data_IF_192978607117
#
_entry.id   IF_192978607117
#
_cell.length_a   1.000
_cell.length_b   1.000
_cell.length_c   1.000
_cell.angle_alpha   90.00
_cell.angle_beta   90.00
_cell.angle_gamma   90.00
#
_symmetry.space_group_name_H-M   'P 1'
#
loop_
_entity.id
_entity.type
_entity.pdbx_description
1 polymer ?
#
# COMPACT_ATOMS: atom_id res chain seq x y z
N UNK A 1 -32.59 22.99 16.40
CA UNK A 1 -32.64 22.84 17.68
C UNK A 1 -34.16 22.00 17.88
N UNK A 2 -34.15 21.05 18.73
CA UNK A 2 -35.55 20.21 19.25
C UNK A 2 -36.43 21.25 20.03
N UNK A 3 -37.88 20.82 19.73
CA UNK A 3 -38.65 21.78 20.74
C UNK A 3 -39.36 20.47 21.56
N UNK A 4 -39.23 20.92 23.03
CA UNK A 4 -39.63 20.31 23.87
C UNK A 4 -40.41 20.77 25.11
N UNK A 5 -42.12 20.07 24.85
CA UNK A 5 -42.90 20.48 25.21
C UNK A 5 -43.78 19.86 26.30
N UNK A 6 -44.04 20.03 27.71
CA UNK A 6 -44.72 19.65 28.40
C UNK A 6 -45.90 20.31 29.29
N UNK A 7 -46.27 19.58 30.26
CA UNK A 7 -47.66 20.55 31.31
C UNK A 7 -47.44 19.71 32.34
N UNK A 8 -47.37 20.93 33.01
CA UNK A 8 -47.43 20.96 34.76
C UNK A 8 -48.58 20.56 35.80
N UNK A 9 -48.97 19.22 35.69
CA UNK A 9 -50.04 19.13 36.28
C UNK A 9 -49.75 18.59 38.19
N UNK A 10 -50.68 19.01 38.67
CA UNK A 10 -50.51 18.25 40.42
C UNK A 10 -51.03 16.56 40.57
N UNK A 11 -51.32 16.57 41.59
CA UNK A 11 -51.47 14.94 41.93
C UNK A 11 -52.28 14.76 41.84
N UNK A 12 -53.78 15.35 41.61
CA UNK A 12 -55.04 14.96 41.95
C UNK A 12 -55.33 15.33 39.96
N UNK A 13 -54.23 15.83 39.04
CA UNK A 13 -54.18 15.93 37.53
C UNK A 13 -54.94 17.16 37.08
N UNK A 14 -54.93 18.06 37.82
CA UNK A 14 -55.12 20.16 37.20
C UNK A 14 -53.39 20.18 37.34
N UNK A 15 -54.02 20.86 36.16
CA UNK A 15 -52.88 22.18 35.49
C UNK A 15 -52.38 22.81 36.75
N UNK A 16 -50.96 23.22 36.71
CA UNK A 16 -50.51 24.17 37.43
C UNK A 16 -50.47 25.26 37.31
N UNK A 17 -50.87 26.78 37.07
CA UNK A 17 -50.68 27.71 36.42
C UNK A 17 -49.45 28.78 37.06
N UNK A 18 -48.51 29.05 36.32
CA UNK A 18 -47.26 29.84 37.24
C UNK A 18 -46.14 28.98 38.05
N UNK A 19 -46.42 28.02 37.45
CA UNK A 19 -45.21 26.88 38.02
C UNK A 19 -43.76 27.42 37.24
N UNK A 20 -42.49 27.63 38.00
CA UNK A 20 -41.23 28.16 37.57
C UNK A 20 -41.04 26.88 36.83
N UNK A 21 -40.28 26.96 35.58
CA UNK A 21 -39.46 25.63 35.07
C UNK A 21 -37.99 26.27 34.87
N UNK A 22 -36.70 25.40 34.98
CA UNK A 22 -35.39 25.34 35.14
C UNK A 22 -34.90 24.16 34.42
N UNK A 23 -34.45 24.26 33.14
CA UNK A 23 -33.41 24.10 31.98
C UNK A 23 -32.54 23.58 32.50
N UNK A 24 -31.78 22.43 33.12
CA UNK A 24 -30.43 21.87 33.47
C UNK A 24 -29.85 21.26 32.67
N UNK A 25 -28.47 21.67 32.34
CA UNK A 25 -27.72 20.78 31.32
C UNK A 25 -27.15 19.90 32.65
N UNK A 26 -27.07 18.13 31.85
CA UNK A 26 -26.44 17.24 32.81
C UNK A 26 -25.76 17.74 34.00
N UNK A 27 -24.86 18.63 33.81
CA UNK A 27 -23.66 19.03 34.62
C UNK A 27 -24.44 19.95 36.14
N UNK A 28 -25.58 19.91 35.84
CA UNK A 28 -26.08 21.05 36.71
C UNK A 28 -26.75 22.53 36.65
N UNK A 29 -25.89 22.75 35.67
CA UNK A 29 -25.61 24.47 35.37
C UNK A 29 -27.02 24.21 34.53
N UNK A 30 -27.74 25.83 34.53
CA UNK A 30 -28.77 26.19 33.64
C UNK A 30 -28.84 26.50 32.10
N UNK A 31 -29.53 25.65 31.51
CA UNK A 31 -28.74 26.07 29.89
C UNK A 31 -29.36 26.54 29.13
N UNK A 32 -28.64 27.43 27.71
CA UNK A 32 -29.50 27.88 26.93
C UNK A 32 -30.65 27.69 26.32
N UNK A 33 -31.94 28.44 26.33
CA UNK A 33 -32.83 27.84 25.78
C UNK A 33 -33.72 28.84 24.73
N UNK A 34 -34.43 28.33 23.87
CA UNK A 34 -34.92 29.27 23.25
C UNK A 34 -36.63 29.37 23.02
N UNK A 35 -36.84 30.04 22.61
CA UNK A 35 -38.67 30.55 21.98
C UNK A 35 -39.16 29.64 20.59
N UNK A 36 -37.82 29.65 19.78
CA UNK A 36 -38.22 29.30 18.80
C UNK A 36 -37.23 28.64 18.09
N UNK A 37 -37.27 27.57 16.94
CA UNK A 37 -35.71 26.99 16.38
C UNK A 37 -34.58 27.88 15.90
N UNK A 38 -34.01 28.22 16.95
CA UNK A 38 -32.48 29.35 16.42
C UNK A 38 -32.22 30.73 16.88
N UNK A 39 -33.47 31.30 16.70
CA UNK A 39 -33.52 32.36 16.27
C UNK A 39 -33.92 34.02 17.79
N UNK A 40 -34.60 33.27 18.58
CA UNK A 40 -34.63 33.76 19.79
C UNK A 40 -34.76 33.04 21.54
N UNK A 41 -33.02 34.13 22.48
CA UNK A 41 -33.17 33.38 23.34
C UNK A 41 -34.60 33.69 24.04
N UNK A 42 -34.54 32.44 25.38
CA UNK A 42 -35.92 32.67 26.28
C UNK A 42 -34.99 32.66 27.45
N UNK A 43 -35.35 33.74 28.22
CA UNK A 43 -35.14 33.42 29.97
C UNK A 43 -35.00 31.65 30.85
N UNK A 44 -34.24 31.56 31.28
CA UNK A 44 -34.46 30.45 31.94
C UNK A 44 -33.75 30.56 33.42
N UNK A 45 -34.21 31.05 35.07
CA UNK A 45 -35.90 29.79 34.16
C UNK A 45 -36.94 30.48 33.89
N UNK A 46 -38.13 30.29 33.43
CA UNK A 46 -39.06 30.86 33.39
C UNK A 46 -40.54 30.33 33.34
N UNK A 47 -42.03 30.86 33.52
CA UNK A 47 -43.18 30.35 33.55
C UNK A 47 -43.75 29.44 32.79
N UNK A 48 -44.56 28.42 33.30
CA UNK A 48 -45.55 28.08 32.50
C UNK A 48 -46.86 28.42 32.43
N UNK A 49 -47.83 28.76 31.32
CA UNK A 49 -48.83 29.54 30.95
C UNK A 49 -50.19 29.20 31.59
N UNK A 50 -51.01 29.83 31.83
CA UNK A 50 -52.14 29.81 32.44
C UNK A 50 -53.01 28.32 32.01
N UNK A 51 -52.51 27.73 32.09
CA UNK A 51 -53.13 25.88 31.36
C UNK A 51 -51.80 24.94 32.29
N UNK A 52 -50.65 25.32 32.56
CA UNK A 52 -49.25 24.84 33.17
C UNK A 52 -48.77 24.14 31.94
N UNK A 53 -48.69 24.35 31.40
CA UNK A 53 -47.85 24.20 29.62
C UNK A 53 -46.92 25.17 29.27
N UNK A 54 -45.39 24.53 29.08
CA UNK A 54 -44.25 24.71 28.86
C UNK A 54 -43.73 24.61 27.72
N UNK A 55 -43.17 25.24 26.56
CA UNK A 55 -42.02 25.07 25.81
C UNK A 55 -40.94 25.30 25.71
N UNK A 56 -39.52 24.73 25.50
CA UNK A 56 -38.65 25.62 24.58
C UNK A 56 -38.27 25.12 23.57
N UNK A 57 -37.07 25.46 23.02
CA UNK A 57 -36.10 24.62 22.27
C UNK A 57 -34.23 24.82 23.04
N UNK A 58 -34.13 23.72 22.45
CA UNK A 58 -32.32 23.45 22.90
C UNK A 58 -31.90 22.85 22.08
N UNK A 59 -30.25 22.74 21.94
CA UNK A 59 -29.54 22.15 20.90
C UNK A 59 -29.76 20.78 21.28
N UNK A 60 -28.89 20.04 20.17
CA UNK A 60 -28.44 18.60 20.73
C UNK A 60 -27.50 18.54 22.03
N UNK A 61 -28.63 17.51 23.11
CA UNK A 61 -28.03 17.78 24.27
C UNK A 61 -29.10 16.91 25.12
N UNK A 62 -28.04 16.54 26.32
CA UNK A 62 -29.02 16.18 27.52
C UNK A 62 -29.28 16.62 28.48
N UNK A 63 -30.27 16.73 29.08
CA UNK A 63 -31.25 17.90 29.87
C UNK A 63 -31.30 17.64 30.97
N UNK A 64 -32.33 17.97 31.94
CA UNK A 64 -32.50 18.00 33.47
C UNK A 64 -33.39 19.33 33.33
N UNK A 65 -34.87 18.61 33.66
CA UNK A 65 -35.99 20.12 33.64
C UNK A 65 -36.95 19.45 35.02
N UNK A 66 -36.71 20.78 35.87
CA UNK A 66 -37.02 20.95 36.93
C UNK A 66 -38.58 21.85 37.21
N UNK A 67 -39.54 21.49 37.80
CA UNK A 67 -40.47 22.16 37.49
C UNK A 67 -40.61 22.78 39.07
N UNK A 68 -40.57 23.98 39.81
CA UNK A 68 -40.93 24.38 40.78
C UNK A 68 -42.11 24.98 41.39
N UNK A 69 -43.12 24.56 42.31
CA UNK A 69 -44.01 26.06 42.63
C UNK A 69 -44.23 26.40 44.08
N UNK A 70 -44.07 27.99 44.02
CA UNK A 70 -43.68 28.81 45.55
C UNK A 70 -42.36 28.14 46.17
N UNK A 71 -41.14 27.88 44.94
CA UNK A 71 -40.02 27.46 45.63
C UNK A 71 -39.87 26.01 45.90
N UNK A 72 -40.65 25.21 45.97
CA UNK A 72 -40.53 23.97 46.35
C UNK A 72 -40.44 22.89 44.44
N UNK A 73 -39.91 22.19 44.55
CA UNK A 73 -39.46 21.18 43.44
C UNK A 73 -40.22 20.35 43.25
N UNK A 74 -41.67 19.98 42.50
CA UNK A 74 -42.61 19.41 42.48
C UNK A 74 -42.49 18.01 41.25
N UNK A 75 -41.72 18.52 40.52
CA UNK A 75 -40.95 17.50 39.64
C UNK A 75 -39.74 17.59 38.76
N UNK A 76 -38.73 16.15 38.91
CA UNK A 76 -37.84 16.64 38.32
C UNK A 76 -37.92 15.67 36.66
N UNK A 77 -37.80 15.59 35.83
CA UNK A 77 -37.73 14.96 34.28
C UNK A 77 -35.94 14.92 34.52
N UNK A 78 -35.57 13.85 34.51
CA UNK A 78 -34.35 13.79 34.37
C UNK A 78 -33.62 13.04 32.74
N UNK A 79 -32.45 13.61 32.62
CA UNK A 79 -32.05 12.69 31.38
C UNK A 79 -32.97 12.84 29.87
N UNK A 80 -33.33 14.12 29.82
CA UNK A 80 -34.42 14.37 28.62
C UNK A 80 -33.41 14.64 27.09
N UNK A 81 -33.44 13.74 26.67
CA UNK A 81 -32.22 13.73 25.23
C UNK A 81 -32.99 14.62 24.03
N UNK A 82 -32.57 16.00 23.75
CA UNK A 82 -33.08 16.52 22.61
C UNK A 82 -31.80 16.62 21.57
N UNK A 83 -32.30 15.98 20.27
CA UNK A 83 -32.01 15.82 19.38
C UNK A 83 -32.64 16.36 18.24
N UNK A 84 -32.26 17.09 17.35
CA UNK A 84 -32.46 17.58 15.73
C UNK A 84 -31.78 17.19 14.60
N UNK A 85 -32.04 16.27 13.55
CA UNK A 85 -31.16 15.61 12.92
C UNK A 85 -31.08 16.09 11.88
N UNK A 86 -31.71 17.81 11.82
CA UNK A 86 -31.11 18.63 10.77
C UNK A 86 -29.83 19.31 11.46
N UNK A 87 -29.40 19.08 12.58
CA UNK A 87 -28.70 19.86 13.05
C UNK A 87 -27.08 18.85 12.86
N UNK A 88 -27.88 17.49 12.68
CA UNK A 88 -26.31 16.64 12.15
C UNK A 88 -26.20 15.77 10.62
N UNK A 89 -26.34 17.28 9.76
CA UNK A 89 -25.92 17.16 9.04
C UNK A 89 -23.38 17.73 8.76
N UNK A 90 -22.75 16.65 9.03
CA UNK A 90 -21.87 16.89 9.15
C UNK A 90 -21.21 17.52 7.65
N UNK A 91 -20.54 18.41 7.80
CA UNK A 91 -19.36 19.49 7.45
C UNK A 91 -20.18 21.13 6.90
N UNK A 92 -21.24 21.69 7.28
CA UNK A 92 -21.54 23.48 7.73
C UNK A 92 -21.68 23.46 8.89
N UNK A 93 -20.87 24.13 9.29
CA UNK A 93 -20.71 24.99 10.49
C UNK A 93 -20.53 26.38 9.62
N UNK A 94 -21.47 26.97 9.93
CA UNK A 94 -21.54 28.39 9.65
C UNK A 94 -23.06 29.30 9.21
N UNK A 95 -23.20 30.01 9.77
CA UNK A 95 -24.57 31.03 9.38
C UNK A 95 -24.91 30.80 8.33
N UNK A 96 -26.19 30.55 7.80
CA UNK A 96 -27.08 30.94 6.73
C UNK A 96 -26.18 31.83 6.08
N UNK A 97 -25.84 31.65 4.68
CA UNK A 97 -24.82 31.79 3.72
C UNK A 97 -25.76 33.12 2.83
N UNK A 98 -25.85 34.06 2.92
CA UNK A 98 -26.47 34.97 1.99
C UNK A 98 -26.35 34.61 0.51
N UNK A 99 -27.44 34.81 -0.23
CA UNK A 99 -27.66 34.22 -1.51
C UNK A 99 -26.40 34.82 -2.57
N UNK A 100 -25.46 35.85 -2.05
CA UNK A 100 -23.81 36.07 -2.85
C UNK A 100 -23.24 34.75 -2.75
N UNK A 101 -23.10 34.70 -1.21
CA UNK A 101 -21.90 33.59 -0.73
C UNK A 101 -22.07 32.18 -1.05
N UNK A 102 -23.16 31.84 -1.30
CA UNK A 102 -23.52 30.56 -2.10
C UNK A 102 -22.99 30.29 -3.68
N UNK A 103 -23.52 31.54 -3.75
CA UNK A 103 -23.04 31.91 -5.33
C UNK A 103 -22.04 31.96 -5.94
N UNK A 104 -20.93 32.01 -4.70
CA UNK A 104 -19.75 32.18 -4.86
C UNK A 104 -18.89 30.96 -4.66
N UNK A 105 -19.70 30.24 -3.82
CA UNK A 105 -19.37 28.82 -3.06
C UNK A 105 -19.26 28.23 -4.74
N UNK A 106 -20.38 28.23 -5.46
CA UNK A 106 -21.11 27.65 -6.43
C UNK A 106 -20.01 27.78 -8.02
N UNK A 107 -20.05 29.49 -7.84
CA UNK A 107 -18.61 29.22 -8.77
C UNK A 107 -17.30 29.12 -8.58
N UNK A 108 -16.82 28.75 -7.39
CA UNK A 108 -15.85 28.30 -6.55
C UNK A 108 -15.52 26.82 -6.87
N UNK A 109 -16.76 26.12 -6.87
CA UNK A 109 -16.71 24.95 -6.80
C UNK A 109 -16.87 24.42 -8.60
N UNK A 110 -17.45 25.47 -9.41
CA UNK A 110 -17.15 24.74 -10.92
C UNK A 110 -16.34 25.26 -11.57
N UNK A 111 -15.50 25.93 -10.83
CA UNK A 111 -14.16 26.22 -11.38
C UNK A 111 -12.87 25.30 -10.83
N UNK A 112 -13.39 24.76 -9.94
CA UNK A 112 -12.23 23.89 -9.01
C UNK A 112 -12.97 22.51 -9.99
N UNK A 113 -14.03 22.17 -10.22
CA UNK A 113 -14.39 20.98 -11.48
C UNK A 113 -14.06 21.18 -12.76
N UNK A 114 -14.04 22.23 -13.25
CA UNK A 114 -14.00 22.90 -14.56
C UNK A 114 -12.57 22.07 -14.39
N UNK A 115 -11.23 22.51 -13.73
CA UNK A 115 -10.08 22.88 -13.64
C UNK A 115 -9.05 21.05 -13.57
N UNK A 116 -10.16 20.35 -12.85
CA UNK A 116 -10.07 19.10 -12.66
C UNK A 116 -10.26 18.33 -13.75
N UNK A 117 -11.51 18.56 -14.38
CA UNK A 117 -11.87 18.27 -15.61
C UNK A 117 -11.00 18.11 -17.08
N UNK A 118 -10.47 19.27 -17.15
CA UNK A 118 -9.35 20.05 -18.00
C UNK A 118 -8.01 18.70 -17.29
N UNK A 119 -7.40 18.53 -16.49
CA UNK A 119 -6.05 17.99 -16.15
C UNK A 119 -6.58 16.49 -16.54
N UNK A 120 -7.61 16.08 -15.84
CA UNK A 120 -8.36 14.97 -16.39
C UNK A 120 -8.23 14.75 -18.18
N UNK A 121 -8.88 15.32 -19.08
CA UNK A 121 -8.70 15.53 -20.38
C UNK A 121 -7.42 15.44 -20.90
N UNK A 122 -6.59 16.26 -20.22
CA UNK A 122 -5.29 16.62 -20.60
C UNK A 122 -4.49 14.89 -20.34
N UNK A 123 -4.70 14.42 -19.30
CA UNK A 123 -4.02 12.75 -18.95
C UNK A 123 -4.25 11.87 -20.28
N UNK A 124 -5.81 11.85 -20.34
CA UNK A 124 -6.13 11.02 -21.53
C UNK A 124 -5.77 11.56 -22.67
N UNK A 125 -5.43 12.70 -23.25
CA UNK A 125 -4.65 12.78 -24.21
C UNK A 125 -3.57 12.27 -24.40
N UNK A 126 -2.73 12.81 -23.18
CA UNK A 126 -1.52 12.13 -22.79
C UNK A 126 -1.53 10.27 -23.55
N UNK A 127 -2.21 9.79 -22.49
CA UNK A 127 -2.29 8.04 -23.11
C UNK A 127 -2.79 8.12 -24.53
N UNK A 128 -3.42 8.73 -24.75
CA UNK A 128 -3.93 8.48 -26.11
C UNK A 128 -2.62 8.62 -27.26
N UNK A 129 -1.69 9.30 -26.87
CA UNK A 129 -1.16 9.74 -27.42
C UNK A 129 0.37 8.58 -27.09
N UNK A 130 0.93 7.57 -26.00
CA UNK A 130 1.33 7.02 -25.71
C UNK A 130 0.76 5.41 -26.54
N UNK A 131 -0.64 5.65 -26.26
CA UNK A 131 -0.90 4.15 -27.27
C UNK A 131 -0.80 4.35 -28.81
N UNK A 132 -0.62 5.55 -29.27
CA UNK A 132 -0.50 5.69 -30.86
C UNK A 132 1.06 5.59 -31.06
N UNK A 133 1.71 6.06 -30.59
CA UNK A 133 3.29 5.76 -30.56
C UNK A 133 3.86 4.19 -30.25
N UNK A 134 2.83 3.62 -29.27
CA UNK A 134 2.86 2.21 -29.32
C UNK A 134 2.63 1.28 -30.25
N UNK A 135 1.34 1.66 -30.49
CA UNK A 135 1.14 1.15 -32.12
C UNK A 135 2.07 1.34 -33.16
N UNK A 136 1.93 2.42 -33.41
CA UNK A 136 3.06 2.82 -34.11
C UNK A 136 4.38 2.63 -34.14
N UNK A 137 5.30 1.68 -33.22
CA UNK A 137 6.31 1.15 -32.90
C UNK A 137 5.72 -0.69 -32.73
N UNK A 138 4.78 -1.05 -33.15
CA UNK A 138 4.10 -2.17 -33.18
C UNK A 138 4.15 -2.49 -34.20
N UNK A 139 3.97 -1.53 -35.19
CA UNK A 139 3.67 -1.67 -36.95
C UNK A 139 5.01 -1.35 -37.03
N UNK A 140 5.86 -0.48 -36.71
CA UNK A 140 7.20 -0.57 -37.09
C UNK A 140 7.80 -1.50 -36.74
N UNK A 141 7.96 -2.76 -36.09
CA UNK A 141 8.47 -4.00 -35.59
C UNK A 141 7.93 -5.13 -35.93
N UNK A 142 6.37 -4.50 -36.38
CA UNK A 142 5.63 -6.18 -37.19
C UNK A 142 5.70 -6.09 -38.43
N UNK A 143 6.35 -7.40 -39.35
CA UNK A 143 5.94 -7.46 -40.84
C UNK A 143 4.24 -6.89 -40.54
N UNK A 144 3.79 -6.26 -41.67
CA UNK A 144 2.21 -6.38 -41.74
C UNK A 144 1.65 -7.75 -41.84
N UNK A 145 0.44 -7.66 -41.60
CA UNK A 145 -0.19 -8.74 -42.56
C UNK A 145 -0.14 -9.03 -43.85
N UNK A 146 0.05 -7.99 -44.53
CA UNK A 146 0.07 -8.03 -45.88
C UNK A 146 1.35 -8.85 -46.53
N UNK A 147 2.68 -8.25 -45.70
CA UNK A 147 3.60 -8.84 -45.70
C UNK A 147 4.12 -10.32 -45.06
N UNK A 148 3.11 -10.49 -44.52
CA UNK A 148 3.23 -11.91 -43.73
C UNK A 148 2.57 -13.00 -44.74
N UNK A 149 1.87 -12.59 -45.09
CA UNK A 149 0.64 -12.78 -46.17
C UNK A 149 1.64 -12.90 -47.40
N UNK A 150 1.88 -12.22 -48.00
CA UNK A 150 3.27 -12.32 -49.32
C UNK A 150 4.13 -13.51 -48.77
N UNK A 151 4.69 -13.10 -47.62
CA UNK A 151 6.00 -14.25 -47.20
C UNK A 151 5.50 -15.36 -47.04
N UNK A 152 4.55 -15.77 -46.71
CA UNK A 152 4.03 -17.12 -46.98
C UNK A 152 3.23 -17.63 -48.05
N UNK A 153 2.83 -17.28 -49.13
CA UNK A 153 2.74 -16.71 -50.01
C UNK A 153 4.10 -17.32 -51.02
N UNK A 154 5.10 -16.50 -50.84
CA UNK A 154 6.19 -16.89 -51.47
C UNK A 154 6.93 -18.16 -50.55
N UNK A 155 6.58 -18.35 -49.74
CA UNK A 155 7.53 -19.75 -48.87
C UNK A 155 6.52 -21.07 -49.40
N UNK A 156 5.30 -21.21 -49.52
CA UNK A 156 4.04 -22.18 -50.21
C UNK A 156 4.37 -22.41 -51.86
N UNK A 157 4.84 -21.28 -52.39
CA UNK A 157 5.21 -21.06 -53.61
C UNK A 157 6.78 -21.83 -53.60
N UNK A 158 7.53 -21.62 -53.03
CA UNK A 158 8.75 -21.84 -52.95
C UNK A 158 9.30 -23.42 -52.41
N UNK A 159 8.29 -23.50 -51.76
CA UNK A 159 7.74 -25.32 -50.87
C UNK A 159 7.10 -25.87 -52.64
N UNK A 160 6.86 -25.31 -53.04
CA UNK A 160 5.61 -26.79 -54.17
C UNK A 160 6.70 -26.26 -55.14
N UNK A 161 7.94 -25.93 -55.68
CA UNK A 161 8.92 -25.79 -56.93
C UNK A 161 9.43 -26.84 -56.42
N UNK A 162 10.24 -26.73 -55.03
CA UNK A 162 10.97 -27.75 -54.56
C UNK A 162 10.90 -29.04 -54.43
N UNK A 163 9.49 -29.98 -54.01
CA UNK A 163 8.60 -30.46 -53.87
C UNK A 163 8.40 -31.00 -55.50
N UNK A 164 8.54 -30.17 -56.50
CA UNK A 164 8.11 -30.59 -57.71
C UNK A 164 8.92 -30.78 -58.68
N UNK A 165 10.60 -30.36 -58.02
CA UNK A 165 11.74 -30.56 -58.51
C UNK A 165 12.20 -31.57 -57.80
N UNK A 166 12.25 -31.79 -56.92
CA UNK A 166 12.38 -33.48 -56.21
C UNK A 166 11.63 -34.45 -56.51
N UNK A 167 9.95 -34.43 -56.89
CA UNK A 167 9.66 -35.37 -57.67
C UNK A 167 10.33 -35.53 -59.23
N UNK A 168 10.53 -34.79 -59.88
CA UNK A 168 11.35 -34.95 -61.07
C UNK A 168 12.31 -35.45 -61.32
N UNK A 169 13.34 -35.14 -60.09
CA UNK A 169 14.30 -35.92 -59.81
C UNK A 169 14.37 -37.17 -59.48
N UNK A 170 13.73 -37.68 -58.85
CA UNK A 170 13.73 -38.90 -58.55
C UNK A 170 12.22 -39.53 -59.47
N UNK A 171 12.11 -39.23 -60.22
CA UNK A 171 11.30 -39.82 -61.75
C UNK A 171 12.54 -40.36 -62.86
N UNK A 172 13.58 -38.73 -62.65
CA UNK A 172 14.59 -39.23 -63.25
C UNK A 172 15.86 -40.43 -63.19
N UNK A 173 15.86 -40.78 -61.42
CA UNK A 173 16.95 -41.42 -60.96
C UNK A 173 16.16 -42.87 -61.12
N UNK A 174 15.08 -42.89 -61.22
CA UNK A 174 14.40 -44.60 -61.35
C UNK A 174 14.42 -45.13 -62.77
N UNK A 175 14.37 -43.92 -63.52
CA UNK A 175 14.76 -43.78 -65.32
C UNK A 175 15.87 -44.52 -65.94
N UNK A 176 17.04 -44.17 -64.45
CA UNK A 176 18.17 -44.21 -64.43
C UNK A 176 18.40 -45.81 -64.31
N UNK A 177 17.89 -46.40 -62.64
CA UNK A 177 18.12 -47.61 -62.38
C UNK A 177 17.26 -48.40 -63.46
N UNK A 178 15.87 -48.35 -63.94
CA UNK A 178 15.25 -49.11 -64.88
C UNK A 178 16.52 -49.44 -66.26
N UNK A 179 16.83 -48.15 -66.60
CA UNK A 179 18.11 -48.18 -67.79
C UNK A 179 19.54 -49.09 -67.57
N UNK A 180 20.24 -48.80 -66.36
CA UNK A 180 20.77 -49.68 -65.79
C UNK A 180 20.85 -51.07 -65.53
N UNK A 181 19.63 -51.27 -64.85
CA UNK A 181 19.04 -52.75 -64.97
C UNK A 181 19.02 -53.61 -65.80
N UNK A 182 18.68 -52.88 -66.87
CA UNK A 182 18.49 -53.83 -68.69
C UNK A 182 19.74 -53.51 -68.72
N UNK A 183 20.32 -52.97 -68.98
CA UNK A 183 21.80 -53.04 -69.37
C UNK A 183 22.55 -54.28 -68.42
N UNK A 184 22.51 -54.32 -67.25
CA UNK A 184 23.14 -55.38 -66.37
C UNK A 184 22.52 -56.97 -66.91
N UNK A 185 21.22 -56.67 -67.40
CA UNK A 185 20.83 -57.31 -67.31
C UNK A 185 20.80 -58.42 -68.84
N UNK A 186 21.20 -57.07 -69.77
CA UNK A 186 21.71 -57.87 -71.16
C UNK A 186 23.26 -58.54 -71.06
N UNK A 187 24.23 -57.80 -70.51
CA UNK A 187 25.30 -58.01 -69.74
C UNK A 187 25.53 -59.47 -69.16
N UNK A 188 24.37 -59.81 -68.08
CA UNK A 188 24.03 -61.33 -68.21
C UNK A 188 23.90 -62.15 -69.00
N UNK A 189 22.88 -61.56 -69.45
CA UNK A 189 22.65 -62.73 -70.88
C UNK A 189 23.84 -62.92 -71.76
N UNK A 190 24.63 -62.13 -72.02
CA UNK A 190 25.42 -61.85 -72.94
C UNK A 190 27.06 -62.82 -72.23
N UNK A 191 27.15 -62.99 -71.06
CA UNK A 191 28.36 -63.84 -70.51
C UNK A 191 27.73 -64.87 -70.37
N UNK A 192 26.21 -65.52 -70.16
CA UNK A 192 26.26 -66.64 -70.11
C UNK A 192 26.40 -67.62 -71.81
N UNK A 193 26.60 -66.88 -72.73
CA UNK A 193 26.50 -67.39 -73.95
C UNK A 193 28.14 -67.32 -74.10
N UNK A 194 29.15 -66.55 -73.71
CA UNK A 194 30.34 -66.57 -74.05
C UNK A 194 31.23 -67.76 -72.74
N UNK A 195 30.29 -68.14 -72.17
CA UNK A 195 30.52 -69.61 -70.82
C UNK A 195 30.26 -70.83 -72.08
N UNK A 196 29.21 -70.67 -72.64
CA UNK A 196 28.73 -72.10 -73.68
C UNK A 196 30.04 -71.75 -74.79
N UNK A 197 30.34 -70.95 -74.97
CA UNK A 197 31.16 -71.09 -76.28
C UNK A 197 32.85 -70.88 -76.22
N UNK A 198 33.42 -70.98 -75.50
CA UNK A 198 34.99 -71.12 -74.46
C UNK A 198 35.76 -69.93 -75.56
N UNK A 199 35.60 -68.75 -75.96
CA UNK A 199 36.29 -67.49 -76.03
C UNK A 199 37.06 -67.19 -75.55
N UNK A 200 38.33 -66.96 -75.83
CA UNK A 200 38.90 -66.06 -74.24
C UNK A 200 38.20 -64.50 -74.18
N UNK A 201 38.80 -63.72 -73.13
CA UNK A 201 37.34 -62.32 -72.90
C UNK A 201 38.55 -61.84 -73.77
N UNK A 202 37.96 -60.79 -74.65
CA UNK A 202 37.92 -59.55 -75.92
C UNK A 202 38.54 -58.40 -74.72
N UNK A 203 39.44 -57.99 -75.01
CA UNK A 203 39.95 -56.98 -74.25
C UNK A 203 39.81 -55.51 -74.65
N UNK A 204 38.57 -55.20 -75.55
CA UNK A 204 37.51 -54.19 -75.89
C UNK A 204 36.33 -54.72 -75.19
N UNK A 205 36.26 -55.66 -74.49
CA UNK A 205 34.87 -55.68 -73.59
C UNK A 205 35.49 -55.31 -72.13
N UNK A 206 36.65 -55.60 -72.05
CA UNK A 206 37.12 -55.64 -70.59
C UNK A 206 37.84 -53.96 -70.44
N UNK A 207 37.88 -53.02 -71.85
CA UNK A 207 38.22 -51.72 -71.78
C UNK A 207 36.54 -50.73 -71.61
N UNK A 208 35.88 -51.67 -72.23
CA UNK A 208 34.36 -50.70 -71.96
C UNK A 208 33.85 -51.17 -70.35
N UNK A 209 33.94 -52.03 -69.74
CA UNK A 209 33.70 -52.37 -68.50
C UNK A 209 34.31 -51.53 -67.10
N UNK A 210 35.60 -51.46 -67.84
CA UNK A 210 36.38 -50.20 -67.68
C UNK A 210 35.55 -48.97 -67.00
N UNK A 211 35.46 -48.75 -68.49
CA UNK A 211 35.01 -47.17 -69.04
C UNK A 211 33.79 -46.93 -68.23
N UNK A 212 32.74 -48.27 -67.97
CA UNK A 212 31.53 -48.04 -67.72
C UNK A 212 31.81 -47.92 -65.98
N UNK A 213 32.99 -48.51 -65.17
CA UNK A 213 32.90 -48.39 -64.07
C UNK A 213 33.43 -46.72 -63.67
N UNK A 214 34.36 -46.50 -64.77
CA UNK A 214 34.60 -44.77 -64.52
C UNK A 214 33.78 -43.85 -64.00
N UNK A 215 32.64 -43.89 -64.74
CA UNK A 215 31.60 -43.45 -64.90
C UNK A 215 30.34 -43.61 -64.07
N UNK A 216 30.02 -44.75 -63.36
CA UNK A 216 29.86 -44.85 -62.34
C UNK A 216 30.24 -43.69 -60.37
N UNK A 217 31.47 -43.92 -61.18
CA UNK A 217 32.21 -43.21 -59.83
C UNK A 217 31.98 -41.99 -59.75
N UNK A 218 32.18 -41.50 -60.82
CA UNK A 218 31.99 -39.91 -61.31
C UNK A 218 30.81 -39.84 -60.99
N UNK A 219 29.59 -40.44 -61.09
CA UNK A 219 28.36 -40.50 -61.00
C UNK A 219 27.99 -40.41 -59.30
N UNK A 220 28.59 -41.34 -58.33
CA UNK A 220 28.43 -41.68 -57.18
C UNK A 220 29.58 -40.10 -56.73
N UNK A 221 30.82 -39.59 -57.04
CA UNK A 221 31.24 -38.38 -56.66
C UNK A 221 30.56 -37.15 -56.52
N UNK A 222 29.55 -37.11 -58.27
CA UNK A 222 28.38 -36.26 -58.54
C UNK A 222 27.41 -35.90 -57.35
N UNK A 223 26.69 -37.09 -56.65
CA UNK A 223 25.83 -37.36 -56.09
C UNK A 223 26.36 -37.04 -54.34
N UNK A 224 27.35 -37.20 -53.96
CA UNK A 224 27.71 -36.45 -52.75
C UNK A 224 28.10 -35.10 -52.85
N UNK A 225 28.74 -34.65 -54.10
CA UNK A 225 28.86 -33.40 -53.98
C UNK A 225 27.68 -32.62 -53.97
N UNK A 226 26.51 -32.96 -54.75
CA UNK A 226 25.08 -32.76 -54.69
C UNK A 226 23.94 -32.56 -53.25
N UNK A 227 24.61 -33.63 -52.65
CA UNK A 227 24.12 -34.18 -51.04
C UNK A 227 24.81 -32.69 -50.02
N UNK A 228 26.07 -32.39 -50.79
CA UNK A 228 26.82 -31.36 -50.38
C UNK A 228 26.04 -29.96 -50.66
N UNK A 229 25.42 -29.78 -51.69
CA UNK A 229 24.76 -28.79 -52.29
C UNK A 229 23.26 -28.65 -52.00
N UNK A 230 22.55 -29.55 -51.09
CA UNK A 230 21.63 -29.89 -50.28
C UNK A 230 21.70 -28.99 -49.10
N UNK A 231 21.12 -27.64 -48.58
CA UNK A 231 22.02 -27.26 -47.40
C UNK A 231 20.70 -27.65 -46.18
N UNK A 232 20.40 -28.78 -46.37
CA UNK A 232 19.75 -29.14 -44.30
C UNK A 232 20.76 -28.59 -43.48
N UNK A 233 20.33 -27.57 -43.27
CA UNK A 233 20.80 -26.62 -41.62
C UNK A 233 22.18 -27.61 -41.07
N UNK A 234 23.60 -27.07 -41.74
CA UNK A 234 25.06 -27.71 -41.75
C UNK A 234 25.07 -28.01 -39.82
N UNK A 235 25.79 -28.27 -39.06
CA UNK A 235 25.88 -27.49 -37.50
C UNK A 235 26.60 -26.60 -37.39
N UNK A 236 27.44 -25.84 -38.29
CA UNK A 236 27.97 -24.49 -38.13
C UNK A 236 26.91 -23.44 -37.71
N UNK A 237 25.97 -23.45 -38.79
CA UNK A 237 24.45 -22.66 -38.50
C UNK A 237 23.72 -22.65 -37.31
N UNK A 238 23.80 -23.80 -36.28
CA UNK A 238 23.21 -23.98 -34.93
C UNK A 238 24.48 -23.75 -34.19
N UNK A 239 24.16 -22.17 -33.54
CA UNK A 239 24.64 -21.88 -32.40
C UNK A 239 24.80 -22.12 -31.27
N UNK A 240 25.53 -22.37 -30.37
CA UNK A 240 25.38 -23.15 -29.47
C UNK A 240 25.79 -22.08 -28.06
N UNK A 241 25.60 -20.68 -28.40
CA UNK A 241 26.14 -19.53 -27.49
C UNK A 241 24.65 -18.15 -27.21
N UNK A 242 24.63 -17.39 -26.62
CA UNK A 242 23.56 -16.52 -26.43
C UNK A 242 23.87 -15.53 -27.01
N UNK A 243 25.54 -14.75 -26.49
CA UNK A 243 25.56 -13.71 -27.51
C UNK A 243 25.98 -13.33 -28.61
N UNK A 244 25.43 -14.50 -29.54
CA UNK A 244 26.40 -14.26 -31.07
C UNK A 244 25.37 -12.84 -31.66
N UNK A 245 25.59 -11.94 -32.43
CA UNK A 245 25.51 -11.05 -33.01
C UNK A 245 24.64 -11.72 -34.36
N UNK A 246 25.17 -12.98 -35.15
CA UNK A 246 24.69 -13.36 -36.25
C UNK A 246 23.45 -13.29 -36.66
N UNK A 247 22.90 -12.39 -37.37
CA UNK A 247 21.30 -12.44 -37.80
C UNK A 247 20.94 -14.24 -38.75
N UNK A 248 21.64 -14.34 -38.69
CA UNK A 248 21.71 -15.72 -40.12
C UNK A 248 21.41 -17.27 -39.59
N UNK A 249 22.10 -16.99 -38.33
CA UNK A 249 22.03 -18.38 -37.66
C UNK A 249 20.96 -18.45 -37.11
N UNK A 250 20.16 -20.26 -36.72
CA UNK A 250 19.39 -20.49 -35.66
C UNK A 250 20.06 -20.92 -34.54
N UNK A 251 19.65 -20.58 -33.19
CA UNK A 251 20.27 -20.94 -31.74
C UNK A 251 19.71 -22.41 -31.56
N UNK A 252 20.71 -22.68 -30.74
CA UNK A 252 20.73 -24.88 -30.43
C UNK A 252 19.16 -24.99 -29.61
N UNK A 253 18.60 -26.19 -29.46
CA UNK A 253 18.40 -26.72 -29.03
C UNK A 253 18.75 -26.52 -27.46
N UNK A 254 19.73 -26.91 -26.91
CA UNK A 254 20.53 -26.84 -25.65
C UNK A 254 20.52 -24.63 -25.03
N UNK A 255 20.33 -23.68 -26.06
CA UNK A 255 19.95 -22.68 -26.15
C UNK A 255 18.85 -22.37 -25.69
N UNK A 256 17.86 -23.23 -26.24
CA UNK A 256 16.04 -22.82 -25.81
C UNK A 256 15.93 -23.18 -24.61
N UNK A 257 16.62 -24.03 -24.06
CA UNK A 257 16.53 -24.64 -22.75
C UNK A 257 17.04 -23.44 -21.79
N UNK A 258 18.45 -22.95 -22.22
CA UNK A 258 18.96 -21.94 -21.33
C UNK A 258 17.95 -20.87 -21.19
N UNK A 259 17.64 -20.42 -22.06
CA UNK A 259 16.45 -19.24 -22.22
C UNK A 259 15.55 -19.72 -21.92
N UNK A 260 14.72 -20.78 -21.64
CA UNK A 260 13.52 -21.13 -20.93
C UNK A 260 13.64 -21.03 -19.63
N UNK A 261 14.93 -21.36 -18.70
CA UNK A 261 14.77 -21.91 -17.84
C UNK A 261 15.60 -20.20 -16.88
N UNK A 262 15.95 -19.47 -17.46
CA UNK A 262 15.98 -18.05 -17.28
C UNK A 262 14.85 -17.16 -17.07
N UNK A 263 13.53 -17.80 -18.25
CA UNK A 263 12.21 -17.15 -18.42
C UNK A 263 11.49 -17.83 -17.01
N UNK A 264 11.63 -18.68 -16.68
CA UNK A 264 10.90 -19.28 -15.50
C UNK A 264 11.41 -18.91 -14.49
N UNK A 265 13.41 -18.64 -14.44
CA UNK A 265 13.37 -17.46 -13.27
C UNK A 265 12.89 -16.10 -13.08
N UNK A 266 12.44 -15.74 -13.98
CA UNK A 266 11.95 -14.39 -13.82
C UNK A 266 10.31 -14.65 -13.51
N UNK A 267 10.06 -15.31 -14.14
CA UNK A 267 8.55 -15.59 -14.24
C UNK A 267 8.19 -16.22 -12.39
N UNK A 268 9.15 -16.58 -11.66
CA UNK A 268 8.80 -17.26 -10.37
C UNK A 268 9.40 -15.99 -9.83
N UNK A 269 10.21 -15.26 -9.97
CA UNK A 269 10.28 -13.85 -9.70
C UNK A 269 9.24 -13.23 -9.23
N UNK A 270 8.56 -12.65 -10.44
CA UNK A 270 7.28 -12.14 -11.01
C UNK A 270 6.00 -12.76 -10.47
N UNK A 271 6.23 -13.99 -9.95
CA UNK A 271 4.56 -14.60 -9.43
C UNK A 271 5.09 -15.16 -8.27
N UNK A 272 5.94 -14.74 -7.47
CA UNK A 272 6.23 -15.28 -6.02
C UNK A 272 5.25 -14.62 -5.11
N UNK A 273 4.57 -14.86 -4.71
CA UNK A 273 3.12 -14.33 -3.38
C UNK A 273 4.12 -13.61 -2.35
N UNK A 274 4.92 -13.20 -2.35
CA UNK A 274 5.64 -12.34 -0.94
C UNK A 274 5.21 -10.80 -1.46
N UNK A 275 4.20 -10.61 -1.09
CA UNK A 275 3.90 -9.49 -1.68
C UNK A 275 3.95 -8.04 -0.60
N UNK A 276 5.29 -8.11 -0.88
CA UNK A 276 5.35 -6.27 0.37
C UNK A 276 6.02 -4.75 -0.79
N UNK A 277 6.79 -5.45 -1.31
CA UNK A 277 7.32 -4.54 -1.96
C UNK A 277 8.50 -5.67 -3.38
N UNK A 278 7.52 -5.83 -4.52
CA UNK A 278 7.19 -6.59 -5.74
C UNK A 278 7.72 -5.68 -6.96
N UNK A 279 7.45 -4.64 -6.52
CA UNK A 279 7.83 -3.80 -7.85
C UNK A 279 8.86 -2.28 -7.29
N UNK A 280 10.05 -1.98 -8.24
CA UNK A 280 10.99 -0.53 -7.65
C UNK A 280 9.96 0.53 -7.39
N UNK A 281 8.62 0.30 -7.46
CA UNK A 281 7.68 2.00 -7.71
C UNK A 281 7.46 1.94 -5.96
N UNK A 282 6.73 0.22 -6.02
CA UNK A 282 6.05 0.36 -4.66
C UNK A 282 7.55 0.36 -3.44
N UNK A 283 8.68 -0.12 -3.96
CA UNK A 283 9.57 0.09 -2.92
C UNK A 283 9.99 1.99 -2.73
N UNK A 284 10.04 2.68 -3.75
CA UNK A 284 9.78 4.18 -3.81
C UNK A 284 8.96 4.44 -3.36
N UNK A 285 7.83 4.26 -3.23
CA UNK A 285 6.51 4.61 -2.20
C UNK A 285 6.32 4.61 -1.43
N UNK A 286 6.93 3.13 -0.85
CA UNK A 286 7.14 2.97 0.85
C UNK A 286 8.62 3.84 1.49
N UNK A 287 9.72 3.83 0.29
CA UNK A 287 10.71 4.58 0.98
C UNK A 287 10.00 5.90 1.48
N UNK A 288 9.15 6.90 0.22
CA UNK A 288 9.10 8.09 0.57
C UNK A 288 7.53 8.09 1.34
N UNK A 289 6.88 7.19 1.97
CA UNK A 289 6.02 7.09 2.82
C UNK A 289 6.67 6.63 4.44
N UNK A 290 7.78 6.23 4.54
CA UNK A 290 8.50 6.10 5.70
C UNK A 290 9.45 7.38 5.69
N UNK A 291 9.89 7.95 4.90
CA UNK A 291 10.78 9.54 4.98
C UNK A 291 9.28 10.54 5.43
N UNK A 292 8.11 10.48 4.95
CA UNK A 292 6.65 11.69 5.55
C UNK A 292 6.82 11.09 6.97
N UNK A 293 6.66 9.99 6.70
CA UNK A 293 6.35 9.35 8.68
C UNK A 293 7.76 10.22 9.61
N UNK A 294 8.92 9.54 9.10
CA UNK A 294 9.89 9.86 10.10
C UNK A 294 10.14 11.73 10.09
N UNK A 295 9.78 12.18 9.30
CA UNK A 295 9.84 13.96 9.19
C UNK A 295 8.27 14.05 9.96
N UNK A 296 7.35 13.33 10.55
CA UNK A 296 6.59 13.89 11.70
C UNK A 296 6.71 13.27 12.31
N UNK A 297 8.04 12.37 12.86
CA UNK A 297 8.18 12.17 14.28
C UNK A 297 9.13 13.59 15.49
N UNK A 298 8.70 14.58 14.50
CA UNK A 298 9.42 15.46 15.44
C UNK A 298 8.51 16.04 16.90
N UNK A 299 9.53 16.38 17.67
CA UNK A 299 8.62 16.64 18.84
C UNK A 299 7.43 17.29 19.05
N UNK A 300 7.54 18.38 18.11
CA UNK A 300 6.17 19.73 17.92
C UNK A 300 5.03 18.26 17.33
N UNK A 301 5.02 17.60 16.63
CA UNK A 301 4.27 16.73 16.31
C UNK A 301 3.72 15.85 17.07
N UNK A 302 4.33 15.02 17.95
CA UNK A 302 3.93 14.25 19.54
C UNK A 302 3.25 14.91 20.41
N UNK A 303 1.96 14.31 20.35
CA UNK A 303 1.12 15.72 21.25
C UNK A 303 1.58 15.02 22.82
N UNK A 304 1.33 16.03 23.15
CA UNK A 304 1.73 16.16 24.87
C UNK A 304 3.37 15.82 24.91
N UNK A 305 3.95 15.79 24.56
CA UNK A 305 5.39 15.48 24.52
C UNK A 305 6.73 16.78 24.43
N UNK A 306 5.69 17.51 23.89
CA UNK A 306 6.45 19.07 24.04
C UNK A 306 6.11 19.58 25.88
N UNK A 307 4.90 19.39 26.23
CA UNK A 307 4.29 19.66 27.21
C UNK A 307 5.02 19.03 28.82
N UNK A 308 5.09 17.64 28.51
CA UNK A 308 6.06 16.95 29.18
C UNK A 308 7.57 17.13 29.58
N UNK A 309 8.30 17.20 27.91
CA UNK A 309 9.63 17.63 27.99
C UNK A 309 9.79 19.31 29.12
N UNK A 310 8.65 20.23 28.62
CA UNK A 310 8.50 21.32 29.13
C UNK A 310 8.89 21.51 30.71
N UNK A 311 7.67 20.44 31.27
CA UNK A 311 7.46 20.54 32.97
C UNK A 311 8.66 19.84 33.26
N UNK A 312 9.40 18.74 32.85
CA UNK A 312 10.23 17.99 32.88
C UNK A 312 11.73 18.90 32.86
N UNK A 313 11.79 19.65 32.00
CA UNK A 313 12.87 20.52 31.53
C UNK A 313 12.58 21.92 32.72
N UNK A 314 11.31 22.31 33.11
CA UNK A 314 11.07 23.57 33.83
C UNK A 314 12.08 23.70 35.10
N UNK A 315 13.00 24.83 35.52
CA UNK A 315 13.61 24.69 36.14
C UNK A 315 12.86 25.08 37.46
N UNK A 316 11.55 25.29 37.56
CA UNK A 316 11.09 25.45 39.00
C UNK A 316 11.26 23.84 39.39
N UNK A 317 10.92 22.86 39.30
CA UNK A 317 11.51 21.26 39.52
C UNK A 317 13.16 20.90 39.97
N UNK A 318 14.11 22.44 39.70
CA UNK A 318 15.39 22.48 40.20
C UNK A 318 15.23 23.38 40.96
N UNK A 319 14.47 24.73 41.09
CA UNK A 319 13.98 25.68 42.21
C UNK A 319 14.22 25.21 43.79
N UNK A 320 13.00 23.95 43.58
CA UNK A 320 12.12 23.36 44.69
C UNK A 320 13.46 22.55 45.42
N UNK A 321 14.63 22.55 44.66
CA UNK A 321 15.50 21.31 45.35
C UNK A 321 16.22 22.36 46.27
N UNK A 322 16.97 21.81 47.01
CA UNK A 322 17.90 22.65 47.84
C UNK A 322 18.74 22.40 48.29
N UNK A 323 19.49 23.46 47.25
CA UNK A 323 20.95 23.97 46.60
C UNK A 323 22.10 23.01 47.62
N UNK A 324 22.78 22.68 47.43
CA UNK A 324 23.94 22.14 48.70
C UNK A 324 25.16 23.77 48.62
N UNK A 325 24.38 23.90 49.73
CA UNK A 325 25.41 25.03 50.78
C UNK A 325 26.82 24.49 51.21
N UNK A 326 27.94 25.05 51.39
CA UNK A 326 29.11 24.66 51.35
C UNK A 326 28.97 24.31 53.16
N UNK A 327 29.64 23.08 54.04
CA UNK A 327 29.52 22.72 55.26
C UNK A 327 28.39 22.15 55.62
N UNK A 328 27.38 22.20 55.33
CA UNK A 328 26.12 21.96 54.79
C UNK A 328 25.72 19.94 54.52
N UNK A 329 25.24 19.23 55.42
CA UNK A 329 25.22 17.70 54.27
C UNK A 329 23.46 18.35 53.44
N UNK A 330 23.01 17.63 52.71
CA UNK A 330 21.90 17.30 51.99
C UNK A 330 20.71 17.71 52.61
N UNK A 331 20.53 16.59 54.06
CA UNK A 331 19.06 17.18 55.24
C UNK A 331 19.75 18.30 56.04
N UNK A 332 18.99 19.02 56.24
CA UNK A 332 19.57 19.83 57.23
C UNK A 332 19.02 19.58 58.48
N UNK A 333 19.70 19.54 59.18
CA UNK A 333 19.80 19.39 61.21
C UNK A 333 18.89 20.22 61.39
N UNK A 334 17.70 20.59 61.17
CA UNK A 334 16.54 20.96 61.44
C UNK A 334 16.10 21.41 63.24
N UNK A 335 17.05 22.10 63.57
CA UNK A 335 17.34 22.74 64.70
C UNK A 335 16.93 24.50 64.94
N UNK A 336 15.95 25.21 65.14
CA UNK A 336 15.67 26.64 65.56
C UNK A 336 16.57 27.01 66.43
N UNK A 337 16.61 28.81 66.43
CA UNK A 337 17.67 28.93 67.43
C UNK A 337 17.40 28.42 68.72
N UNK A 338 15.99 29.16 68.56
CA UNK A 338 15.54 28.30 70.10
C UNK A 338 15.96 27.27 70.38
N UNK A 339 15.79 25.86 69.59
CA UNK A 339 15.92 24.28 70.08
C UNK A 339 17.77 24.36 70.08
N UNK A 340 18.51 25.66 69.22
CA UNK A 340 19.70 25.26 69.34
C UNK A 340 19.95 25.62 71.03
N UNK A 341 19.64 27.01 71.34
CA UNK A 341 19.51 27.26 72.88
C UNK A 341 19.19 26.65 74.29
N UNK A 342 18.12 26.22 73.82
CA UNK A 342 17.70 24.84 74.73
C UNK A 342 18.49 23.59 75.32
N UNK A 343 19.14 23.34 73.84
CA UNK A 343 20.16 22.30 73.88
C UNK A 343 21.34 22.91 73.98
N UNK A 344 21.47 23.91 73.97
CA UNK A 344 22.86 24.25 74.69
C UNK A 344 22.76 24.31 76.36
N UNK A 345 21.31 24.83 76.52
CA UNK A 345 21.34 24.88 78.06
C UNK A 345 20.77 23.97 78.42
N UNK A 346 20.96 22.45 77.86
CA UNK A 346 20.94 21.19 78.56
C UNK A 346 22.01 21.19 79.71
N UNK A 347 21.94 21.03 80.63
CA UNK A 347 22.84 21.03 81.70
C UNK A 347 23.25 19.30 81.82
N UNK A 348 24.81 19.49 81.79
CA UNK A 348 25.27 17.94 81.70
C UNK A 348 25.02 17.24 82.89
N UNK A 349 23.88 16.08 82.87
CA UNK A 349 23.81 15.34 83.85
C UNK A 349 24.79 14.65 84.35
N UNK A 350 26.08 14.48 83.85
CA UNK A 350 27.06 13.92 83.94
C UNK A 350 27.72 14.48 84.92
N UNK A 351 27.69 14.19 86.26
CA UNK A 351 28.64 14.91 87.29
C UNK A 351 27.86 15.13 89.03
N UNK A 352 26.06 15.03 88.48
CA UNK A 352 25.35 16.02 89.27
C UNK A 352 25.36 15.15 90.84
N UNK A 353 25.79 15.86 92.14
CA UNK A 353 25.74 15.17 93.17
C UNK A 353 24.16 14.99 93.50
N UNK A 354 23.74 13.57 94.40
CA UNK A 354 22.53 13.33 94.66
C UNK A 354 21.88 14.36 94.88
N UNK A 355 22.49 15.20 96.35
CA UNK A 355 21.72 16.61 96.52
C UNK A 355 21.32 17.78 95.39
N UNK A 356 21.68 17.70 94.43
CA UNK A 356 21.38 18.84 93.49
C UNK A 356 20.69 17.92 92.35
N UNK A 357 20.65 16.67 92.66
CA UNK A 357 19.21 15.99 91.55
C UNK A 357 18.24 16.09 92.69
N UNK A 358 18.39 15.88 93.56
CA UNK A 358 16.81 16.02 94.62
C UNK A 358 16.04 17.39 94.72
N UNK A 359 16.82 18.30 94.43
CA UNK A 359 16.54 20.02 94.38
C UNK A 359 15.99 20.20 92.67
N UNK A 360 16.43 19.79 91.64
CA UNK A 360 15.72 20.00 90.24
C UNK A 360 14.16 19.53 90.33
N UNK A 361 14.38 18.43 91.19
CA UNK A 361 13.20 17.42 90.74
C UNK A 361 11.74 17.85 92.13
N UNK A 362 12.35 18.96 92.32
CA UNK A 362 10.97 20.13 93.68
C UNK A 362 10.24 20.56 92.83
N UNK A 363 10.08 21.10 91.73
CA UNK A 363 9.28 21.63 90.54
C UNK A 363 8.02 20.73 90.62
N UNK A 364 6.50 20.76 90.58
CA UNK A 364 6.05 20.27 91.27
C UNK A 364 5.01 19.41 89.93
N UNK A 365 5.10 20.08 88.53
CA UNK A 365 5.02 19.59 87.24
C UNK A 365 5.98 18.46 86.75
N UNK A 366 6.78 18.15 87.30
CA UNK A 366 7.53 16.72 86.62
C UNK A 366 7.69 15.68 87.57
N UNK A 367 6.27 14.90 87.97
CA UNK A 367 6.25 13.95 88.22
C UNK A 367 6.01 13.03 87.38
N UNK A 368 6.86 12.49 86.77
CA UNK A 368 7.25 11.32 85.52
C UNK A 368 7.64 10.17 87.15
N UNK A 369 6.72 9.77 87.21
CA UNK A 369 6.77 8.43 88.19
C UNK A 369 7.88 7.55 87.81
N UNK A 370 8.61 7.67 88.30
CA UNK A 370 10.04 6.16 88.25
C UNK A 370 9.10 4.60 88.98
N UNK A 371 8.51 4.25 88.12
CA UNK A 371 7.99 2.86 88.22
C UNK A 371 8.88 1.67 87.73
N UNK A 372 9.70 0.98 88.48
CA UNK A 372 10.54 -0.81 88.06
C UNK A 372 11.32 -0.58 87.11
#
# INVERSE_FOLDING_TARGET
MQRYLDTVIDPKGNAVAGAMVYVRTLNGELAAIFSSNGAQAKSNPFTANLYGEFSFYAANGRYNVEVAVGGLVMSTREDVTLFDAADVIPGITGTQATHGERLTDLETLTGEHAATLEAQALTLTGHGQQLADQQAGLEAQGLTLAELDTRTATMQESGGTAITALQNRALALEESDASQNTQLLSLAERTSTLEETGGSPDLTEVNTRLTTLEQADQTQGSRLNALEAVDPLIVTDILDVLTSTDTTKALSANQGRVIKASIDSMVALLQSDELTLDTLQEIVDFIQLNRATLETLGIGNIAGLTAELADKASLAALDGKVDKVAGKQLSTEDYTSAEKTKLADLKPWVGMTAAQYAAATKDPDTLYVVAG
#
